data_IF_967218090616
#
_entry.id   IF_967218090616
#
_cell.length_a   1.000
_cell.length_b   1.000
_cell.length_c   1.000
_cell.angle_alpha   90.00
_cell.angle_beta   90.00
_cell.angle_gamma   90.00
#
_symmetry.space_group_name_H-M   'P 1'
#
loop_
_entity.id
_entity.type
_entity.pdbx_description
1 polymer ?
#
# COMPACT_ATOMS: atom_id res chain seq x y z
N UNK A 1 -8.55 -4.14 17.49
CA UNK A 1 -7.90 -5.18 16.58
C UNK A 1 -8.05 -5.11 14.65
N UNK A 2 -7.18 -4.54 14.26
CA UNK A 2 -7.50 -4.08 12.71
C UNK A 2 -5.96 -4.48 12.04
N UNK A 3 -7.09 -5.61 10.86
CA UNK A 3 -5.29 -5.58 10.04
C UNK A 3 -5.12 -4.47 9.53
N UNK A 4 -4.04 -4.58 8.98
CA UNK A 4 -3.37 -3.38 8.00
C UNK A 4 -2.55 -4.54 7.05
N UNK A 5 -2.19 -5.10 6.73
CA UNK A 5 -1.39 -5.76 5.16
C UNK A 5 -1.92 -7.17 5.19
N UNK A 6 -2.55 -7.90 4.00
CA UNK A 6 -2.68 -8.83 4.23
C UNK A 6 -2.71 -9.49 2.77
N UNK A 7 -1.81 -10.68 3.38
CA UNK A 7 -1.72 -11.89 1.31
C UNK A 7 -2.72 -12.96 1.81
N UNK A 8 -3.57 -13.57 0.94
CA UNK A 8 -4.45 -14.34 0.58
C UNK A 8 -3.52 -15.46 -0.45
N UNK A 9 -3.32 -16.68 0.09
CA UNK A 9 -2.22 -17.83 -0.40
C UNK A 9 -3.32 -18.72 -1.11
N UNK A 10 -2.96 -18.74 -2.42
CA UNK A 10 -3.46 -20.32 -3.45
C UNK A 10 -4.60 -20.95 -2.55
N UNK A 11 -4.45 -21.70 -1.31
CA UNK A 11 -4.88 -22.52 -1.08
C UNK A 11 -6.03 -22.01 0.02
N UNK A 12 -6.07 -20.72 0.15
CA UNK A 12 -6.69 -19.65 1.31
C UNK A 12 -6.65 -19.57 2.39
N UNK A 13 -5.45 -19.93 2.98
CA UNK A 13 -4.84 -19.68 4.02
C UNK A 13 -4.83 -17.66 4.06
N UNK A 14 -4.50 -16.80 4.78
CA UNK A 14 -4.40 -15.73 5.18
C UNK A 14 -3.30 -15.15 6.54
N UNK A 15 -2.70 -14.77 5.49
CA UNK A 15 -1.33 -13.79 5.96
C UNK A 15 -1.90 -12.95 6.68
N UNK A 16 -1.69 -12.28 7.48
CA UNK A 16 -2.06 -10.76 8.06
C UNK A 16 -1.22 -9.59 9.22
N UNK A 17 -1.04 -8.48 9.01
CA UNK A 17 -0.10 -7.66 9.64
C UNK A 17 -1.22 -7.00 10.66
N UNK A 18 -1.24 -7.35 12.17
CA UNK A 18 -2.34 -7.14 13.18
C UNK A 18 -2.29 -5.65 13.98
N UNK A 19 -2.86 -5.29 14.20
CA UNK A 19 -2.48 -3.89 15.30
C UNK A 19 -3.35 -4.39 16.79
N UNK A 20 -3.42 -3.89 17.73
CA UNK A 20 -4.05 -3.31 18.67
C UNK A 20 -4.18 -1.93 19.09
N UNK A 21 -5.28 -1.40 19.42
CA UNK A 21 -5.19 -0.15 19.35
C UNK A 21 -4.32 0.66 21.14
N UNK A 22 -3.75 -0.18 21.18
CA UNK A 22 -3.07 0.00 22.33
C UNK A 22 -1.46 0.11 22.11
N UNK A 23 -1.08 -0.39 20.84
CA UNK A 23 0.37 -0.22 19.93
C UNK A 23 0.41 1.37 19.19
N UNK A 24 1.58 2.07 19.52
CA UNK A 24 1.99 2.93 18.63
C UNK A 24 1.95 2.76 17.06
N UNK A 25 2.36 1.67 16.57
CA UNK A 25 1.68 0.69 15.21
C UNK A 25 2.22 -0.39 15.53
N UNK A 26 1.45 -1.25 15.18
CA UNK A 26 1.69 -2.91 14.72
C UNK A 26 1.70 -3.43 15.96
N UNK A 27 1.46 -4.70 15.88
CA UNK A 27 1.36 -5.57 17.18
C UNK A 27 1.79 -6.63 16.78
N UNK A 28 1.85 -7.36 15.20
CA UNK A 28 2.32 -8.76 14.69
C UNK A 28 1.84 -9.28 13.52
N UNK A 29 2.13 -10.49 13.32
CA UNK A 29 1.85 -10.96 12.30
C UNK A 29 0.98 -12.43 12.37
N UNK A 30 0.32 -12.85 11.66
CA UNK A 30 -0.12 -14.20 11.86
C UNK A 30 -0.40 -14.95 10.67
N UNK A 31 -0.41 -15.78 10.40
CA UNK A 31 -0.80 -17.04 9.47
C UNK A 31 -2.21 -17.67 9.82
N UNK A 32 -3.35 -17.55 9.25
CA UNK A 32 -4.88 -18.21 9.37
C UNK A 32 -4.86 -19.55 8.25
N UNK A 33 -5.53 -20.03 8.58
CA UNK A 33 -5.87 -21.64 7.26
C UNK A 33 -7.47 -21.20 7.17
N UNK A 34 -8.03 -21.46 5.87
CA UNK A 34 -9.11 -21.10 5.25
C UNK A 34 -10.32 -21.35 5.97
N UNK A 35 -10.07 -22.12 6.94
CA UNK A 35 -11.16 -21.79 8.25
C UNK A 35 -11.34 -21.01 9.44
N UNK A 36 -10.57 -19.94 9.15
CA UNK A 36 -9.51 -19.21 10.33
C UNK A 36 -8.79 -19.49 11.74
N UNK A 37 -8.14 -20.54 11.63
CA UNK A 37 -7.76 -21.50 12.82
C UNK A 37 -6.49 -20.89 12.27
N UNK A 38 -5.43 -20.41 13.45
CA UNK A 38 -4.41 -20.20 13.82
C UNK A 38 -3.31 -20.89 13.46
N UNK A 39 -2.70 -21.06 11.94
CA UNK A 39 -1.26 -22.02 11.99
C UNK A 39 -0.11 -21.23 13.07
N UNK A 40 0.25 -19.50 12.80
CA UNK A 40 1.29 -19.57 13.12
C UNK A 40 0.49 -17.92 14.24
N UNK A 41 1.95 -17.39 14.62
CA UNK A 41 2.24 -15.98 14.63
C UNK A 41 3.68 -15.25 15.12
N UNK A 42 3.73 -14.68 14.34
CA UNK A 42 5.12 -13.83 14.95
C UNK A 42 5.11 -12.49 15.53
N UNK A 43 5.84 -12.57 16.42
CA UNK A 43 5.87 -11.40 18.10
C UNK A 43 6.42 -10.17 17.23
N UNK A 44 6.52 -9.38 16.22
CA UNK A 44 7.24 -8.23 15.45
C UNK A 44 6.19 -7.23 15.23
N UNK A 45 6.71 -6.08 15.24
CA UNK A 45 5.75 -4.95 15.22
C UNK A 45 5.76 -4.94 13.88
N UNK A 46 4.31 -6.03 13.23
CA UNK A 46 4.49 -5.23 12.25
C UNK A 46 2.82 -4.50 12.08
N UNK A 47 3.56 -3.61 10.75
CA UNK A 47 2.55 -2.60 10.67
C UNK A 47 2.15 -2.49 9.23
N UNK A 48 1.39 -1.69 8.25
CA UNK A 48 0.85 -0.98 7.45
C UNK A 48 0.98 -2.05 6.41
N UNK A 49 2.19 -2.96 5.70
CA UNK A 49 2.12 -3.62 4.58
C UNK A 49 3.24 -4.80 4.75
N UNK A 50 2.66 -6.01 3.82
CA UNK A 50 3.80 -7.07 3.81
C UNK A 50 3.21 -7.65 2.17
N UNK A 51 4.19 -8.38 1.43
CA UNK A 51 4.27 -8.92 0.69
C UNK A 51 4.66 -10.21 0.72
N UNK A 52 4.51 -11.33 -0.04
CA UNK A 52 4.93 -12.50 -0.26
C UNK A 52 5.64 -12.98 -1.35
N UNK A 53 6.65 -13.58 -1.52
CA UNK A 53 7.87 -13.80 -2.89
C UNK A 53 7.58 -14.96 -2.94
N UNK A 54 8.01 -15.45 -4.43
CA UNK A 54 7.44 -16.87 -5.33
C UNK A 54 8.12 -17.81 -4.35
N UNK A 55 9.49 -17.83 -3.50
CA UNK A 55 9.96 -18.47 -2.78
C UNK A 55 9.64 -19.10 -1.30
N UNK A 56 8.20 -18.41 -1.20
CA UNK A 56 7.39 -18.38 0.11
C UNK A 56 8.14 -17.27 1.07
N UNK A 57 9.07 -16.64 1.01
CA UNK A 57 9.82 -15.69 1.80
C UNK A 57 8.82 -14.36 1.54
N UNK A 58 8.45 -13.87 3.20
CA UNK A 58 7.73 -12.94 3.83
C UNK A 58 8.36 -11.86 3.92
N UNK A 59 8.24 -10.47 3.53
CA UNK A 59 8.39 -9.20 3.83
C UNK A 59 7.34 -8.41 4.06
N UNK A 60 7.92 -8.01 5.70
CA UNK A 60 6.61 -7.30 6.54
C UNK A 60 7.53 -6.16 6.42
N UNK A 61 6.56 -4.95 6.72
CA UNK A 61 7.10 -3.78 7.26
C UNK A 61 6.81 -3.90 8.67
N UNK A 62 8.05 -3.41 9.64
CA UNK A 62 7.84 -3.89 11.02
C UNK A 62 8.65 -3.00 11.58
N UNK A 63 8.63 -2.47 13.23
CA UNK A 63 9.65 -1.45 13.45
C UNK A 63 10.52 -1.79 14.62
N UNK A 64 11.50 -0.75 15.05
CA UNK A 64 12.09 -1.02 16.24
C UNK A 64 12.10 0.37 17.09
N UNK A 65 11.55 0.18 17.76
CA UNK A 65 11.48 1.92 19.26
C UNK A 65 12.45 1.77 19.52
N UNK A 66 13.60 2.54 19.65
CA UNK A 66 14.15 3.21 20.64
C UNK A 66 14.03 4.46 21.51
N UNK A 67 13.78 4.17 23.01
CA UNK A 67 13.23 4.74 24.23
C UNK A 67 14.58 5.98 24.11
N UNK A 68 15.88 5.32 23.87
CA UNK A 68 17.13 6.70 23.61
C UNK A 68 17.34 7.19 22.71
N UNK A 69 17.41 8.18 22.88
CA UNK A 69 18.08 9.11 21.55
C UNK A 69 18.96 8.40 20.64
N UNK A 70 18.70 8.23 19.13
CA UNK A 70 19.28 7.83 18.53
C UNK A 70 20.70 8.41 18.00
N UNK A 71 21.72 8.24 18.61
CA UNK A 71 23.23 8.45 17.59
C UNK A 71 23.28 9.23 16.94
N UNK A 72 24.12 10.29 16.87
CA UNK A 72 23.97 11.60 15.11
C UNK A 72 22.41 11.88 14.89
N UNK A 73 21.85 11.26 15.89
CA UNK A 73 20.32 12.41 15.55
C UNK A 73 19.40 12.88 16.80
N UNK A 74 20.40 13.27 17.52
CA UNK A 74 20.08 13.71 19.57
C UNK A 74 18.79 14.50 19.27
N UNK A 75 19.22 15.40 17.76
CA UNK A 75 17.77 16.42 17.86
C UNK A 75 16.90 15.97 17.60
N UNK A 76 16.23 14.66 17.28
CA UNK A 76 15.10 14.32 17.27
C UNK A 76 14.21 14.08 18.34
N UNK A 77 15.24 13.39 19.24
CA UNK A 77 14.67 13.42 20.45
C UNK A 77 14.31 11.51 21.18
N UNK A 78 13.64 11.28 21.62
CA UNK A 78 13.24 10.26 21.99
C UNK A 78 11.99 9.84 22.03
N UNK A 79 10.74 8.86 21.99
CA UNK A 79 11.21 7.59 21.45
C UNK A 79 11.25 7.81 19.91
N UNK A 80 12.21 7.14 19.30
CA UNK A 80 12.68 7.43 17.88
C UNK A 80 12.35 5.68 17.62
N UNK A 81 10.75 6.24 16.32
CA UNK A 81 10.54 4.67 15.52
C UNK A 81 11.51 4.91 14.24
N UNK A 82 12.05 3.22 14.03
CA UNK A 82 12.77 3.61 12.93
C UNK A 82 12.32 2.02 12.49
N UNK A 83 11.65 2.38 11.35
CA UNK A 83 10.97 1.33 10.67
C UNK A 83 11.89 0.37 9.77
N UNK A 84 11.94 -0.96 10.22
CA UNK A 84 12.46 -2.11 9.93
C UNK A 84 11.97 -2.71 8.31
N UNK A 85 12.24 -3.64 7.85
CA UNK A 85 11.51 -4.77 7.16
C UNK A 85 11.95 -6.13 7.67
N UNK A 86 11.10 -6.80 8.59
CA UNK A 86 11.25 -8.19 8.93
C UNK A 86 11.28 -9.14 7.80
N UNK A 87 12.36 -9.48 7.42
CA UNK A 87 12.18 -11.27 6.41
C UNK A 87 11.76 -12.17 6.97
N UNK A 88 10.70 -12.69 6.80
CA UNK A 88 10.47 -14.31 7.24
C UNK A 88 10.32 -14.88 6.27
N UNK A 89 10.48 -16.61 7.45
CA UNK A 89 10.47 -17.39 6.24
C UNK A 89 8.98 -17.90 6.36
N UNK A 90 8.25 -18.77 5.26
CA UNK A 90 7.14 -19.55 5.24
C UNK A 90 6.47 -20.13 6.71
N UNK A 91 7.16 -20.33 7.42
CA UNK A 91 6.96 -20.41 8.50
C UNK A 91 7.04 -19.82 9.53
N UNK A 92 7.43 -18.31 9.57
CA UNK A 92 7.16 -17.35 10.30
C UNK A 92 8.27 -17.08 11.27
N UNK A 93 9.33 -17.77 10.72
CA UNK A 93 10.67 -17.53 11.87
C UNK A 93 11.54 -16.37 10.76
N UNK A 94 11.84 -15.50 11.72
CA UNK A 94 12.67 -14.21 11.59
C UNK A 94 13.81 -14.43 10.81
N UNK A 95 14.39 -14.15 9.66
CA UNK A 95 15.20 -14.65 9.02
C UNK A 95 15.82 -13.37 8.89
N UNK A 96 15.64 -12.33 8.75
CA UNK A 96 16.82 -10.98 8.74
C UNK A 96 15.75 -10.15 9.34
N UNK A 97 16.48 -8.73 10.15
CA UNK A 97 15.34 -7.36 10.23
C UNK A 97 16.37 -6.27 9.31
N UNK A 98 15.79 -5.71 8.71
CA UNK A 98 16.66 -3.89 7.63
C UNK A 98 15.61 -3.06 8.00
N UNK A 99 16.75 -2.57 8.75
CA UNK A 99 16.30 -1.42 9.16
C UNK A 99 16.64 -0.29 7.98
N UNK A 100 15.11 0.60 7.47
CA UNK A 100 15.04 1.39 6.39
C UNK A 100 16.18 2.68 6.25
N UNK A 101 16.54 3.42 7.56
CA UNK A 101 16.97 4.99 7.93
C UNK A 101 18.28 3.51 7.80
N UNK A 102 18.95 2.36 8.02
CA UNK A 102 19.97 1.98 7.69
C UNK A 102 20.63 1.95 6.23
N UNK A 103 19.57 1.36 5.72
CA UNK A 103 19.35 1.35 4.15
C UNK A 103 19.81 2.55 3.43
N UNK A 104 18.86 3.81 3.90
CA UNK A 104 19.56 5.02 3.51
C UNK A 104 20.93 5.50 3.50
N UNK A 105 21.26 5.36 4.57
CA UNK A 105 22.92 5.46 5.47
C UNK A 105 23.59 4.98 4.87
N UNK A 106 23.41 3.67 3.71
CA UNK A 106 24.39 3.18 3.41
C UNK A 106 24.44 3.68 1.61
N UNK A 107 23.48 4.32 1.25
CA UNK A 107 23.06 4.78 -0.07
C UNK A 107 22.97 6.06 -0.66
N UNK A 108 23.65 6.50 -1.83
CA UNK A 108 24.06 7.81 -2.06
C UNK A 108 22.39 8.74 -1.96
N UNK A 109 21.34 7.90 -1.64
CA UNK A 109 20.15 8.70 -1.83
C UNK A 109 20.42 9.25 0.05
N UNK A 110 21.24 9.17 0.77
CA UNK A 110 21.34 9.94 2.30
C UNK A 110 20.84 11.10 2.20
N UNK A 111 21.26 11.54 1.39
CA UNK A 111 20.79 13.06 1.02
C UNK A 111 19.36 13.56 0.98
N UNK A 112 18.91 12.78 0.64
CA UNK A 112 17.58 12.78 0.07
C UNK A 112 16.41 13.03 1.57
N UNK A 113 16.82 12.46 2.61
CA UNK A 113 16.51 12.19 4.04
C UNK A 113 17.10 13.17 5.14
N UNK A 114 18.45 13.68 5.13
CA UNK A 114 19.33 13.65 5.82
C UNK A 114 18.91 15.66 6.36
N UNK A 115 18.54 16.64 5.39
CA UNK A 115 18.04 17.66 5.53
C UNK A 115 16.61 17.59 6.49
N UNK A 116 15.97 16.64 6.55
CA UNK A 116 14.91 16.39 6.97
C UNK A 116 15.24 16.46 8.50
N UNK A 117 16.02 15.28 8.57
CA UNK A 117 16.40 14.72 10.12
C UNK A 117 17.72 15.27 10.59
N UNK A 118 17.94 16.13 10.13
CA UNK A 118 18.61 17.62 11.01
C UNK A 118 17.37 19.03 11.43
N UNK A 119 16.82 18.67 10.78
CA UNK A 119 15.49 19.95 11.29
C UNK A 119 14.28 19.32 12.04
N UNK A 120 14.41 19.68 13.24
CA UNK A 120 13.27 19.26 14.57
C UNK A 120 12.09 19.45 14.09
N UNK A 121 12.02 20.98 13.49
CA UNK A 121 10.52 21.84 13.09
C UNK A 121 10.08 21.09 11.64
N UNK A 122 10.83 20.21 11.11
CA UNK A 122 10.50 19.22 9.51
C UNK A 122 10.21 18.22 10.10
N UNK A 123 10.46 17.23 10.78
CA UNK A 123 10.51 16.08 11.08
C UNK A 123 9.48 15.64 12.63
N UNK A 124 8.87 14.92 12.08
CA UNK A 124 7.81 14.53 13.10
C UNK A 124 6.62 15.37 13.05
N UNK A 125 6.32 16.12 12.30
CA UNK A 125 5.65 17.88 12.85
C UNK A 125 4.37 17.97 11.66
N UNK A 126 5.16 17.43 10.19
CA UNK A 126 4.26 17.79 9.16
C UNK A 126 2.79 17.44 8.58
N UNK A 127 2.59 16.63 10.29
CA UNK A 127 1.20 16.69 10.38
C UNK A 127 0.67 16.55 11.93
N UNK A 128 0.24 17.73 12.02
CA UNK A 128 0.17 17.96 13.58
C UNK A 128 -1.09 17.39 14.04
N UNK A 129 -1.39 16.08 13.41
CA UNK A 129 -2.35 15.63 13.98
C UNK A 129 -2.20 13.74 14.48
N UNK A 130 -0.60 13.54 13.84
CA UNK A 130 0.14 11.80 14.21
C UNK A 130 0.31 12.44 15.87
N UNK A 131 0.04 11.86 17.19
CA UNK A 131 0.54 11.82 18.16
C UNK A 131 1.93 10.60 18.81
N UNK A 132 1.98 9.75 17.37
CA UNK A 132 3.17 9.41 17.42
C UNK A 132 4.20 10.25 17.12
N UNK A 133 4.89 10.62 18.07
CA UNK A 133 6.51 11.77 17.87
C UNK A 133 7.11 10.82 18.05
N UNK A 134 7.97 10.34 16.80
CA UNK A 134 9.29 9.94 16.50
C UNK A 134 9.20 8.87 15.72
N UNK A 135 7.89 8.71 14.71
CA UNK A 135 7.83 8.04 13.48
C UNK A 135 8.51 9.08 12.72
N UNK A 136 9.71 8.36 12.07
CA UNK A 136 10.66 9.71 11.40
C UNK A 136 9.90 9.44 9.74
N UNK A 137 10.02 8.27 9.21
CA UNK A 137 9.84 7.71 7.76
C UNK A 137 8.50 7.66 7.35
N UNK A 138 7.62 7.02 8.27
CA UNK A 138 6.55 5.93 8.26
C UNK A 138 6.48 5.54 7.00
N UNK A 139 7.07 4.52 7.15
CA UNK A 139 6.95 3.47 5.95
C UNK A 139 5.74 3.04 5.77
N UNK A 140 5.05 2.92 4.60
CA UNK A 140 3.47 2.35 4.41
C UNK A 140 3.21 1.09 3.45
N UNK A 141 4.45 0.78 3.02
CA UNK A 141 4.29 0.07 1.64
C UNK A 141 5.58 -0.77 1.43
N UNK A 142 5.30 -2.09 1.55
CA UNK A 142 6.92 -2.71 0.62
C UNK A 142 6.09 -4.12 0.02
N UNK A 143 6.56 -4.21 -1.29
CA UNK A 143 6.19 -4.91 -2.57
C UNK A 143 7.97 -5.54 -2.93
N UNK A 144 7.56 -6.69 -3.04
CA UNK A 144 8.27 -7.42 -3.77
C UNK A 144 8.48 -7.48 -5.41
N UNK A 145 9.62 -7.08 -6.09
CA UNK A 145 10.17 -7.19 -6.91
C UNK A 145 10.11 -8.43 -7.95
N UNK A 146 9.61 -9.08 -8.57
CA UNK A 146 9.14 -10.46 -9.54
C UNK A 146 10.39 -10.24 -10.34
N UNK A 147 10.84 -10.85 -10.82
CA UNK A 147 11.83 -11.14 -12.26
C UNK A 147 10.87 -10.61 -13.58
N UNK A 148 9.96 -10.68 -13.62
CA UNK A 148 9.47 -10.55 -14.76
C UNK A 148 8.46 -8.49 -14.14
N UNK A 149 8.47 -8.23 -13.13
CA UNK A 149 8.26 -6.88 -12.68
C UNK A 149 9.94 -6.14 -13.20
N UNK A 150 10.74 -6.56 -12.54
CA UNK A 150 12.21 -6.47 -12.94
C UNK A 150 12.42 -5.83 -14.52
N UNK A 151 12.10 -6.93 -15.14
CA UNK A 151 12.23 -6.97 -16.56
C UNK A 151 11.33 -6.11 -17.45
N UNK A 152 10.20 -5.65 -16.79
CA UNK A 152 8.87 -4.88 -17.75
C UNK A 152 9.59 -3.27 -17.23
N UNK A 153 10.41 -3.19 -16.35
CA UNK A 153 10.60 -1.27 -16.24
C UNK A 153 11.50 -0.95 -16.82
N UNK A 154 12.59 -2.28 -17.30
CA UNK A 154 13.68 -1.85 -17.83
C UNK A 154 14.71 -0.75 -17.34
N UNK A 155 14.59 -0.87 -16.05
CA UNK A 155 15.85 0.25 -15.67
C UNK A 155 16.68 -0.88 -14.92
N UNK A 156 17.72 -0.53 -15.37
CA UNK A 156 19.34 -0.87 -15.35
C UNK A 156 19.23 -1.59 -13.35
N UNK A 157 18.87 -0.98 -12.77
CA UNK A 157 19.51 -1.28 -11.18
C UNK A 157 18.31 -2.38 -10.53
N UNK A 158 17.34 -2.44 -11.48
CA UNK A 158 16.36 -3.02 -10.36
C UNK A 158 15.96 -4.81 -10.96
N UNK A 159 15.97 -5.36 -10.33
CA UNK A 159 16.12 -6.73 -10.45
C UNK A 159 15.44 -7.56 -9.43
N UNK A 160 15.15 -9.27 -9.52
CA UNK A 160 14.32 -10.10 -8.91
C UNK A 160 15.07 -9.86 -7.36
N UNK A 161 13.97 -9.83 -6.59
CA UNK A 161 14.47 -9.71 -5.06
C UNK A 161 14.54 -8.00 -4.42
N UNK A 162 14.44 -7.00 -5.40
CA UNK A 162 14.36 -5.98 -4.44
C UNK A 162 12.96 -5.86 -4.05
N UNK A 163 13.02 -4.52 -3.38
CA UNK A 163 11.95 -4.13 -2.67
C UNK A 163 11.22 -3.25 -3.03
N UNK A 164 10.21 -2.55 -3.46
CA UNK A 164 9.88 -1.49 -3.39
C UNK A 164 9.38 -0.81 -2.41
N UNK A 165 9.46 0.06 -1.82
CA UNK A 165 8.88 0.71 -0.82
C UNK A 165 8.50 2.26 -0.82
N UNK A 166 7.48 2.32 0.42
CA UNK A 166 6.82 4.12 -0.01
C UNK A 166 7.34 4.51 1.76
N UNK A 167 7.57 6.00 1.45
CA UNK A 167 8.39 6.83 2.95
C UNK A 167 7.03 7.47 2.56
N UNK A 168 5.63 7.31 4.03
CA UNK A 168 5.07 8.73 3.30
C UNK A 168 5.47 10.12 3.85
N UNK A 169 6.11 10.33 4.76
CA UNK A 169 6.43 11.48 5.58
C UNK A 169 7.57 12.46 4.93
N UNK A 170 8.17 11.73 3.74
CA UNK A 170 9.17 12.33 2.91
C UNK A 170 8.50 12.29 1.88
N UNK A 171 7.47 12.19 1.47
CA UNK A 171 6.82 12.10 -0.29
C UNK A 171 7.89 10.99 -1.30
N UNK A 172 8.32 10.05 -0.17
CA UNK A 172 9.46 9.56 -1.05
C UNK A 172 9.10 7.94 -1.11
N UNK A 173 9.16 7.52 -3.22
CA UNK A 173 9.19 6.09 -3.13
C UNK A 173 10.57 5.51 -3.61
N UNK A 174 11.10 4.43 -3.10
CA UNK A 174 12.62 3.73 -3.22
C UNK A 174 13.18 2.30 -3.39
N UNK A 175 13.50 1.91 -4.49
CA UNK A 175 13.79 0.57 -4.30
C UNK A 175 15.09 0.04 -3.38
N UNK A 176 14.73 -1.01 -2.48
CA UNK A 176 15.99 -1.13 -1.60
C UNK A 176 16.34 -3.07 -2.27
N UNK A 177 17.78 -3.08 -2.21
CA UNK A 177 18.21 -4.06 -1.81
C UNK A 177 18.46 -4.70 -0.74
N UNK A 178 17.66 -5.90 -0.93
CA UNK A 178 17.57 -6.56 0.84
C UNK A 178 18.62 -7.53 1.29
N UNK A 179 19.84 -7.52 0.54
CA UNK A 179 20.88 -8.26 0.51
C UNK A 179 22.04 -7.15 0.92
N UNK A 180 22.25 -6.04 0.35
CA UNK A 180 23.16 -5.12 -0.01
C UNK A 180 22.72 -4.11 1.34
N UNK A 181 21.42 -4.33 1.89
CA UNK A 181 21.06 -3.53 2.68
C UNK A 181 21.19 -2.10 2.18
N UNK A 182 20.61 -1.84 1.27
CA UNK A 182 21.16 -0.42 0.05
C UNK A 182 19.69 0.00 -0.45
N UNK A 183 19.87 1.21 -0.61
CA UNK A 183 18.35 1.99 -1.43
C UNK A 183 19.03 2.21 -2.14
N UNK A 184 18.95 1.54 -3.47
CA UNK A 184 19.66 1.66 -4.92
C UNK A 184 18.67 2.25 -6.12
N UNK A 185 17.19 3.00 -5.66
CA UNK A 185 16.95 4.44 -6.28
C UNK A 185 16.19 4.73 -5.41
N UNK A 186 15.76 6.22 -5.61
CA UNK A 186 15.07 6.92 -5.07
C UNK A 186 14.36 7.77 -5.81
N UNK A 187 13.23 8.21 -5.38
CA UNK A 187 12.63 9.51 -5.66
C UNK A 187 11.60 10.11 -5.02
N UNK A 188 11.81 11.21 -4.94
CA UNK A 188 10.95 12.48 -4.04
C UNK A 188 9.70 12.75 -5.56
N UNK A 189 8.90 12.89 -5.04
CA UNK A 189 7.74 12.93 -5.89
C UNK A 189 7.25 14.11 -5.79
N UNK A 190 6.44 14.85 -6.80
CA UNK A 190 5.30 15.91 -6.71
C UNK A 190 3.90 15.16 -6.18
N UNK A 191 3.69 14.32 -5.93
CA UNK A 191 2.75 13.69 -5.05
C UNK A 191 2.89 13.59 -3.44
N UNK A 192 2.24 13.36 -2.47
CA UNK A 192 2.11 13.97 -1.27
C UNK A 192 1.50 12.96 -0.46
N UNK A 193 2.27 12.27 0.56
CA UNK A 193 1.63 11.01 1.72
C UNK A 193 1.18 10.10 0.83
N UNK A 194 1.62 9.23 -0.11
CA UNK A 194 1.30 8.68 -1.25
C UNK A 194 1.44 7.26 0.21
N UNK A 195 0.65 6.17 -0.66
CA UNK A 195 0.46 5.14 -0.40
C UNK A 195 0.55 3.68 -1.82
N UNK A 196 1.01 2.40 -1.27
CA UNK A 196 0.86 1.32 -2.10
C UNK A 196 1.00 1.61 -3.66
N UNK A 197 2.70 2.07 -3.93
CA UNK A 197 3.29 2.01 -4.80
C UNK A 197 3.36 0.61 -5.34
N UNK A 198 3.19 0.06 -6.17
CA UNK A 198 3.23 -1.34 -7.54
C UNK A 198 4.12 -0.98 -8.40
N UNK A 199 4.41 -1.78 -9.26
CA UNK A 199 4.80 -1.80 -10.53
C UNK A 199 3.67 -3.24 -11.62
N UNK A 200 3.16 -2.11 -12.62
CA UNK A 200 2.68 -2.46 -13.64
C UNK A 200 2.96 -3.60 -14.72
N UNK A 201 2.72 -4.58 -15.37
CA UNK A 201 2.81 -5.53 -16.39
C UNK A 201 3.52 -4.43 -17.40
N UNK A 202 3.16 -2.85 -17.82
CA UNK A 202 4.06 -2.47 -19.13
C UNK A 202 5.48 -1.83 -17.73
N UNK A 203 5.95 -2.09 -16.44
CA UNK A 203 6.86 -1.56 -16.49
C UNK A 203 7.19 -0.18 -15.71
N UNK A 204 5.65 0.11 -15.24
CA UNK A 204 5.70 1.59 -14.86
C UNK A 204 5.08 1.06 -13.45
N UNK A 205 5.64 2.23 -12.48
CA UNK A 205 5.14 2.91 -10.72
C UNK A 205 3.77 3.14 -10.95
N UNK A 206 2.68 2.40 -10.39
CA UNK A 206 1.17 2.91 -10.40
C UNK A 206 1.49 3.68 -8.59
N UNK A 207 0.98 4.63 -8.13
CA UNK A 207 0.89 4.81 -6.55
C UNK A 207 -0.60 5.62 -6.42
N UNK A 208 -0.97 5.48 -5.29
CA UNK A 208 -2.18 6.28 -4.49
C UNK A 208 -1.79 7.51 -3.96
N UNK A 209 -2.11 8.84 -4.69
CA UNK A 209 -1.45 9.90 -4.19
C UNK A 209 -2.62 10.84 -3.37
N UNK A 210 -2.53 10.92 -2.02
CA UNK A 210 -3.74 10.96 -1.00
C UNK A 210 -4.14 12.65 -1.38
N UNK A 211 -2.73 13.55 -1.01
CA UNK A 211 -3.11 14.93 -1.20
C UNK A 211 -3.45 15.66 -2.63
N UNK A 212 -3.03 14.45 -4.04
CA UNK A 212 -3.16 15.16 -4.88
C UNK A 212 -2.66 16.41 -5.23
N UNK A 213 -2.67 17.07 -6.53
CA UNK A 213 -2.28 18.19 -6.79
C UNK A 213 -2.82 19.33 -5.96
N UNK A 214 -1.95 20.12 -5.05
CA UNK A 214 -2.48 21.18 -3.57
C UNK A 214 -2.82 22.34 -4.26
N UNK A 215 -2.60 22.44 -5.80
CA UNK A 215 -2.81 23.61 -6.77
C UNK A 215 -4.93 23.66 -6.70
N UNK A 216 -5.12 22.48 -6.73
CA UNK A 216 -5.99 22.01 -7.57
C UNK A 216 -7.25 22.72 -5.81
N UNK A 217 -8.18 23.09 -6.65
CA UNK A 217 -9.60 23.25 -4.76
C UNK A 217 -10.90 23.18 -5.58
N UNK A 218 -11.62 22.13 -5.14
CA UNK A 218 -11.31 21.06 -4.18
C UNK A 218 -10.41 20.07 -4.36
N UNK A 219 -9.46 20.08 -3.63
CA UNK A 219 -8.30 18.96 -3.22
C UNK A 219 -9.03 17.19 -3.56
N UNK A 220 -8.60 16.74 -4.01
CA UNK A 220 -8.55 15.68 -4.70
C UNK A 220 -7.21 14.54 -4.79
N UNK A 221 -7.40 13.09 -3.94
CA UNK A 221 -6.83 12.13 -4.16
C UNK A 221 -6.90 12.07 -5.93
N UNK A 222 -5.56 11.45 -6.16
CA UNK A 222 -5.47 10.87 -7.47
C UNK A 222 -4.81 9.38 -7.55
N UNK A 223 -4.92 8.92 -8.27
CA UNK A 223 -4.03 7.74 -8.88
C UNK A 223 -2.90 8.25 -10.18
N UNK A 224 -1.54 8.23 -10.21
CA UNK A 224 -0.76 8.53 -11.01
C UNK A 224 0.39 7.29 -11.19
N UNK A 225 0.72 7.08 -12.34
CA UNK A 225 1.48 6.09 -13.09
C UNK A 225 2.50 6.66 -13.52
N UNK A 226 4.33 6.12 -13.19
CA UNK A 226 5.34 6.76 -13.40
C UNK A 226 5.85 6.15 -13.92
N UNK A 227 6.69 6.51 -14.99
CA UNK A 227 8.35 5.62 -15.74
C UNK A 227 9.19 5.65 -15.14
N UNK A 228 9.72 4.79 -14.14
CA UNK A 228 11.03 4.83 -13.00
C UNK A 228 12.58 5.20 -13.95
N UNK A 229 12.21 5.29 -15.17
CA UNK A 229 13.64 5.59 -16.25
C UNK A 229 13.76 7.16 -16.85
N UNK A 230 12.19 7.88 -16.74
CA UNK A 230 12.43 9.18 -17.55
C UNK A 230 11.84 10.15 -15.89
N UNK A 231 11.47 9.46 -15.27
CA UNK A 231 10.30 10.26 -14.15
C UNK A 231 9.23 10.43 -14.35
N UNK A 232 8.72 10.99 -15.40
CA UNK A 232 7.32 11.27 -15.65
C UNK A 232 6.30 10.14 -15.34
N UNK A 233 5.13 11.23 -15.38
CA UNK A 233 4.06 10.89 -15.40
C UNK A 233 3.60 10.11 -16.31
N UNK A 234 2.96 8.84 -16.82
CA UNK A 234 2.24 8.77 -18.17
C UNK A 234 1.31 8.18 -18.13
N UNK A 235 0.16 7.87 -17.05
CA UNK A 235 -0.91 7.98 -16.98
C UNK A 235 -1.60 9.13 -15.43
N UNK A 236 -2.68 9.14 -15.15
CA UNK A 236 -3.42 10.01 -13.94
C UNK A 236 -4.97 9.64 -13.83
N UNK A 237 -5.32 9.57 -12.85
CA UNK A 237 -6.84 9.69 -12.80
C UNK A 237 -6.81 9.91 -11.86
N UNK A 238 -7.79 11.30 -11.53
CA UNK A 238 -8.33 11.90 -9.70
C UNK A 238 -9.84 11.78 -9.95
N UNK A 239 -10.65 10.71 -10.76
CA UNK A 239 -12.21 10.76 -10.42
C UNK A 239 -12.33 11.40 -11.62
N UNK A 240 -14.27 11.41 -11.96
CA UNK A 240 -14.49 12.00 -12.88
C UNK A 240 -15.60 13.45 -12.33
N UNK A 241 -15.97 14.36 -13.16
CA UNK A 241 -17.07 15.03 -12.88
C UNK A 241 -18.47 15.14 -11.87
N UNK A 242 -18.65 13.55 -12.03
CA UNK A 242 -19.87 13.01 -11.51
C UNK A 242 -19.28 12.32 -9.75
N UNK A 243 -17.95 11.87 -10.16
CA UNK A 243 -17.32 10.62 -9.37
C UNK A 243 -15.61 11.64 -8.48
N UNK A 244 -15.50 11.89 -7.72
CA UNK A 244 -14.27 12.33 -7.36
C UNK A 244 -14.44 11.33 -5.92
N UNK A 245 -12.73 11.24 -5.81
CA UNK A 245 -12.36 10.22 -4.24
C UNK A 245 -11.32 11.20 -4.20
N UNK A 246 -11.46 11.14 -2.37
CA UNK A 246 -10.51 11.83 -1.71
C UNK A 246 -10.04 10.94 0.01
N UNK A 247 -9.46 10.42 -0.65
CA UNK A 247 -8.66 9.68 0.99
C UNK A 247 -7.08 9.49 1.27
N UNK A 248 -6.90 11.00 2.55
CA UNK A 248 -5.77 11.48 3.33
C UNK A 248 -5.10 10.70 3.61
N UNK A 249 -5.54 9.59 3.86
CA UNK A 249 -5.01 7.97 4.79
C UNK A 249 -5.02 6.79 3.99
N UNK A 250 -4.10 5.91 4.35
CA UNK A 250 -4.72 4.87 3.60
C UNK A 250 -4.26 4.84 2.01
N UNK A 251 -5.82 3.79 1.69
CA UNK A 251 -5.94 3.40 0.22
C UNK A 251 -5.10 2.88 -0.65
N UNK A 252 -5.34 2.37 -1.29
CA UNK A 252 -4.78 1.26 -2.10
C UNK A 252 -4.80 1.03 -3.74
N UNK A 253 -3.50 0.89 -4.60
CA UNK A 253 -3.77 1.03 -6.19
C UNK A 253 -3.63 -0.84 -6.22
N UNK A 254 -4.72 -1.31 -6.97
CA UNK A 254 -3.65 -3.04 -7.80
C UNK A 254 -3.87 -2.92 -9.01
N UNK A 255 -2.95 -2.86 -9.96
CA UNK A 255 -2.87 -3.02 -11.34
C UNK A 255 -2.93 -4.46 -11.82
N UNK A 256 -4.33 -4.28 -12.51
CA UNK A 256 -4.46 -5.65 -12.90
C UNK A 256 -4.15 -6.24 -14.28
N UNK A 257 -4.50 -7.17 -14.46
CA UNK A 257 -3.98 -8.33 -15.83
C UNK A 257 -4.50 -7.78 -16.96
N UNK A 258 -5.92 -7.65 -16.96
CA UNK A 258 -6.62 -6.45 -18.14
C UNK A 258 -5.73 -5.14 -18.74
N UNK A 259 -4.97 -4.77 -17.63
CA UNK A 259 -4.63 -3.19 -17.58
C UNK A 259 -5.41 -2.27 -16.74
N UNK A 260 -6.54 -2.76 -16.33
CA UNK A 260 -7.20 -1.19 -15.75
C UNK A 260 -6.49 -1.70 -14.06
N UNK A 261 -7.28 -0.51 -13.40
CA UNK A 261 -6.75 -0.20 -12.20
C UNK A 261 -7.44 -0.42 -11.34
N UNK A 262 -7.72 -1.02 -10.07
CA UNK A 262 -8.45 -1.17 -8.80
C UNK A 262 -7.88 -0.49 -8.01
N UNK A 263 -8.91 0.50 -7.86
CA UNK A 263 -8.85 2.07 -6.66
C UNK A 263 -8.93 1.29 -5.37
N UNK A 264 -8.76 1.23 -3.76
CA UNK A 264 -9.20 1.32 -2.59
C UNK A 264 -9.25 2.72 -2.10
N UNK A 265 -10.43 3.23 -2.31
CA UNK A 265 -10.79 4.75 -1.43
C UNK A 265 -10.81 4.40 -0.19
N UNK A 266 -10.26 4.61 0.85
CA UNK A 266 -10.00 4.23 2.03
C UNK A 266 -11.40 4.62 2.80
N UNK A 267 -11.17 6.18 2.83
CA UNK A 267 -11.92 6.97 3.41
C UNK A 267 -13.43 7.45 2.92
N UNK A 268 -13.80 6.82 1.71
CA UNK A 268 -14.80 6.81 1.09
C UNK A 268 -15.57 5.52 1.65
N UNK A 269 -14.77 4.53 1.87
CA UNK A 269 -15.40 2.89 1.67
C UNK A 269 -15.64 2.50 0.44
N UNK A 270 -15.18 2.84 -0.50
CA UNK A 270 -15.45 2.55 -1.85
C UNK A 270 -14.20 1.74 -2.79
N UNK A 271 -14.62 0.99 -4.19
CA UNK A 271 -13.44 0.20 -4.71
C UNK A 271 -14.15 0.85 -6.22
N UNK A 272 -12.81 0.97 -6.71
CA UNK A 272 -13.62 1.66 -8.12
C UNK A 272 -12.43 0.31 -9.53
N UNK A 273 -13.30 0.40 -10.42
CA UNK A 273 -12.20 -0.16 -11.11
C UNK A 273 -12.07 0.69 -12.46
N UNK A 274 -10.63 0.98 -13.14
CA UNK A 274 -11.05 2.43 -14.05
C UNK A 274 -10.11 1.65 -15.17
N UNK A 275 -10.39 2.05 -15.66
CA UNK A 275 -9.75 1.82 -17.64
C UNK A 275 -8.76 2.62 -17.64
N UNK A 276 -7.81 2.26 -18.65
CA UNK A 276 -6.56 3.38 -18.81
C UNK A 276 -7.47 4.48 -20.01
N UNK A 277 -8.23 4.25 -20.47
CA UNK A 277 -9.26 5.91 -21.03
C UNK A 277 -10.00 6.26 -19.95
N UNK A 278 -9.83 5.91 -18.53
CA UNK A 278 -10.30 6.45 -17.22
C UNK A 278 -11.59 6.88 -17.15
N UNK A 279 -12.34 5.78 -17.60
CA UNK A 279 -14.14 4.81 -17.31
C UNK A 279 -13.93 4.15 -15.77
N UNK A 280 -14.90 4.43 -15.48
CA UNK A 280 -15.33 3.63 -14.08
C UNK A 280 -15.95 2.69 -14.31
N UNK A 281 -15.47 1.35 -14.50
CA UNK A 281 -16.45 0.37 -14.95
C UNK A 281 -16.76 -0.68 -14.22
N UNK A 282 -16.48 -0.34 -12.79
CA UNK A 282 -17.11 -1.53 -11.69
C UNK A 282 -16.72 -0.45 -10.22
N UNK A 283 -17.99 -0.80 -9.34
CA UNK A 283 -18.04 -0.07 -8.02
C UNK A 283 -18.78 -0.42 -6.97
N UNK A 284 -17.64 -0.80 -5.72
CA UNK A 284 -18.58 -1.14 -4.81
C UNK A 284 -18.25 -0.47 -3.62
N UNK A 285 -19.14 0.02 -2.93
CA UNK A 285 -19.62 0.71 -1.96
C UNK A 285 -20.15 -0.47 -0.47
N UNK A 286 -19.54 0.47 0.26
CA UNK A 286 -19.05 -0.72 2.13
C UNK A 286 -20.92 -0.29 2.39
N UNK A 287 -21.35 -1.58 2.44
CA UNK A 287 -22.64 -1.82 2.85
C UNK A 287 -23.41 -0.95 4.14
N UNK A 288 -22.18 -1.07 5.06
CA UNK A 288 -22.10 -0.82 6.37
C UNK A 288 -21.94 1.18 6.36
N UNK A 289 -23.44 1.93 6.77
CA UNK A 289 -23.57 2.93 7.51
C UNK A 289 -24.08 2.65 8.69
N UNK A 290 -22.85 4.35 9.18
CA UNK A 290 -23.32 4.67 10.79
C UNK A 290 -23.85 6.82 10.90
N UNK A 291 -24.48 6.72 11.39
CA UNK A 291 -25.27 7.99 11.64
C UNK A 291 -23.91 8.60 12.67
N UNK A 292 -23.49 9.61 12.48
CA UNK A 292 -22.48 9.97 13.72
C UNK A 292 -23.73 10.96 14.67
N UNK A 293 -24.06 10.82 16.27
CA UNK A 293 -24.47 11.61 16.77
C UNK A 293 -24.56 13.33 16.65
N UNK A 294 -23.01 13.47 16.39
CA UNK A 294 -22.62 14.74 16.76
C UNK A 294 -22.84 16.00 15.59
N UNK A 295 -23.37 15.40 14.64
CA UNK A 295 -23.50 16.34 13.27
C UNK A 295 -24.45 15.54 12.44
N UNK A 296 -25.14 14.50 12.75
CA UNK A 296 -26.13 14.06 12.09
C UNK A 296 -25.99 13.68 10.77
N UNK A 297 -24.74 13.02 10.50
CA UNK A 297 -24.24 12.85 9.30
C UNK A 297 -23.98 11.57 9.37
N UNK A 298 -24.51 10.71 8.10
CA UNK A 298 -24.01 9.56 7.33
C UNK A 298 -22.67 9.53 6.83
N UNK A 299 -22.01 8.49 7.44
CA UNK A 299 -20.37 7.89 7.15
C UNK A 299 -20.73 6.47 6.82
N UNK A 300 -19.85 6.16 5.75
CA UNK A 300 -19.84 4.84 4.94
C UNK A 300 -18.39 4.02 6.04
N UNK A 301 -18.83 2.78 6.03
CA UNK A 301 -17.19 2.49 6.49
C UNK A 301 -16.48 2.28 5.77
N UNK A 302 -15.36 2.47 5.88
CA UNK A 302 -13.80 2.63 5.37
C UNK A 302 -13.89 1.45 5.03
N UNK A 303 -12.52 1.09 4.29
CA UNK A 303 -12.16 -0.29 3.41
C UNK A 303 -10.63 -0.36 3.91
N UNK A 304 -10.09 -1.21 4.24
CA UNK A 304 -8.71 -1.46 4.40
C UNK A 304 -7.79 -1.89 3.46
N UNK A 305 -8.26 -2.71 3.04
CA UNK A 305 -7.62 -4.16 2.08
C UNK A 305 -9.13 -4.15 0.94
N UNK A 306 -8.65 -3.89 -0.18
CA UNK A 306 -9.90 -4.13 -1.31
C UNK A 306 -8.96 -4.49 -2.20
N UNK A 307 -8.96 -6.41 -2.46
CA UNK A 307 -8.39 -7.08 -3.50
C UNK A 307 -9.24 -7.68 -4.96
N UNK A 308 -8.46 -7.57 -5.75
CA UNK A 308 -8.99 -8.63 -6.54
C UNK A 308 -8.34 -9.53 -6.93
N UNK A 309 -8.69 -10.86 -6.98
CA UNK A 309 -7.90 -12.59 -7.62
C UNK A 309 -8.77 -12.72 -8.94
N UNK A 310 -8.01 -13.47 -9.66
CA UNK A 310 -8.92 -14.36 -10.38
C UNK A 310 -9.48 -15.57 -9.93
N UNK A 311 -10.34 -16.25 -10.10
CA UNK A 311 -10.74 -17.05 -9.83
C UNK A 311 -9.70 -18.16 -9.79
N UNK A 312 -8.64 -18.36 -11.14
CA UNK A 312 -7.33 -19.34 -11.17
C UNK A 312 -6.55 -19.25 -10.26
N UNK A 313 -6.35 -18.20 -9.19
CA UNK A 313 -5.40 -17.62 -8.58
C UNK A 313 -5.93 -18.49 -7.06
N UNK A 314 -7.01 -18.60 -7.13
CA UNK A 314 -8.07 -19.10 -5.57
C UNK A 314 -7.82 -20.70 -6.34
N UNK A 315 -7.27 -21.41 -5.71
CA UNK A 315 -7.22 -23.02 -5.90
C UNK A 315 -8.60 -24.07 -4.70
N UNK A 316 -8.63 -23.11 -3.42
CA UNK A 316 -9.75 -23.71 -2.89
C UNK A 316 -10.64 -23.59 -3.21
N UNK A 317 -11.15 -22.40 -4.01
CA UNK A 317 -12.50 -22.40 -4.50
C UNK A 317 -13.17 -23.65 -5.39
N UNK A 318 -12.07 -24.04 -6.51
CA UNK A 318 -12.13 -24.55 -7.03
C UNK A 318 -12.45 -26.05 -6.67
N UNK A 319 -12.03 -27.09 -5.50
CA UNK A 319 -12.45 -28.06 -4.88
C UNK A 319 -13.87 -27.92 -4.18
N UNK A 320 -14.29 -26.32 -3.83
CA UNK A 320 -15.70 -26.55 -2.92
C UNK A 320 -16.76 -26.89 -4.24
N UNK A 321 -16.63 -27.18 -5.30
CA UNK A 321 -17.36 -27.50 -6.73
C UNK A 321 -18.89 -26.46 -6.70
N UNK A 322 -18.45 -25.31 -6.18
CA UNK A 322 -19.45 -24.01 -6.14
C UNK A 322 -19.20 -23.35 -7.74
N UNK A 323 -20.10 -23.70 -8.64
CA UNK A 323 -19.83 -23.08 -9.62
C UNK A 323 -20.56 -21.18 -9.52
N UNK A 324 -19.51 -20.37 -9.05
CA UNK A 324 -19.56 -18.66 -9.32
C UNK A 324 -20.80 -18.74 -10.56
N UNK A 325 -22.03 -18.35 -10.12
CA UNK A 325 -22.80 -17.87 -11.24
C UNK A 325 -22.36 -16.44 -12.03
N UNK A 326 -21.55 -16.64 -13.60
CA UNK A 326 -21.12 -16.01 -14.06
C UNK A 326 -22.46 -15.16 -14.28
N UNK A 327 -23.22 -14.06 -13.81
CA UNK A 327 -24.05 -13.08 -14.46
C UNK A 327 -23.62 -12.59 -15.45
N UNK A 328 -24.02 -13.05 -16.53
CA UNK A 328 -24.17 -12.41 -17.70
C UNK A 328 -24.99 -11.28 -17.90
N UNK A 329 -24.14 -10.50 -17.82
CA UNK A 329 -24.47 -9.04 -18.35
C UNK A 329 -25.32 -9.16 -19.61
N UNK A 330 -26.65 -8.66 -19.46
CA UNK A 330 -27.64 -8.93 -20.36
C UNK A 330 -27.48 -7.14 -20.89
N UNK A 331 -26.75 -7.15 -22.28
CA UNK A 331 -26.38 -6.15 -23.01
C UNK A 331 -27.68 -4.91 -23.02
N UNK A 332 -27.49 -4.03 -22.40
CA UNK A 332 -28.36 -2.85 -21.95
C UNK A 332 -29.11 -2.38 -23.42
N UNK A 333 -29.30 -3.46 -24.87
CA UNK A 333 -29.59 -2.58 -26.39
C UNK A 333 -31.02 -2.99 -26.32
N UNK A 334 -31.42 -4.03 -25.06
CA UNK A 334 -32.83 -4.22 -25.57
C UNK A 334 -34.02 -3.80 -24.83
N UNK A 335 -33.88 -2.75 -23.69
CA UNK A 335 -34.54 -1.93 -23.03
C UNK A 335 -35.00 -0.88 -23.76
N UNK A 336 -34.74 -0.52 -24.84
CA UNK A 336 -35.12 0.23 -25.49
C UNK A 336 -36.26 0.73 -26.90
N UNK A 337 -36.38 -0.93 -26.91
CA UNK A 337 -37.63 -1.07 -27.84
C UNK A 337 -39.10 -1.41 -28.06
N UNK A 338 -39.40 -1.17 -26.00
CA UNK A 338 -40.84 -1.01 -25.72
C UNK A 338 -41.29 0.31 -25.41
N UNK A 339 -40.74 1.45 -25.58
CA UNK A 339 -41.87 2.14 -25.68
C UNK A 339 -41.75 3.67 -26.37
N UNK A 340 -42.70 3.34 -27.59
CA UNK A 340 -43.23 4.10 -28.60
C UNK A 340 -44.84 3.75 -28.92
N UNK A 341 -46.44 4.28 -29.03
CA UNK A 341 -47.08 4.14 -28.94
C UNK A 341 -47.60 4.18 -30.56
#
# INVERSE_FOLDING_TARGET
MTWRGTHLFKNGDLLVAYDTNTSPAGYGLAKLDKDSNLIWKAPILAHHDLDVAPDGKIYALSQNISVDPMEGYERLGAPIIDDEIAVLSSDGKILKEISVLGAFKNSEYYGEILPYLNNKDRCCDIHQSNPQRGDILHANTVRYITAEKAAATRHPLFKEGDLLISLREFDIIAVLDPEAEEIIWALRGFWRTQHDPDITGAGRIVLFDNEGDQREDPKRSRIIEIDPLTTQITWSFDGTEEETFHSLIWSRVQPLPNGNVLIDSYQDGELLEVTREKEIVWKYVAPMHKVRPLDNLMYTAALHDGQRFSYDELDFLKQSGESIPVKEQKNSEEQNKEKTP
#
